data_IF_486730543714
#
_entry.id   IF_486730543714
#
_cell.length_a   1.000
_cell.length_b   1.000
_cell.length_c   1.000
_cell.angle_alpha   90.00
_cell.angle_beta   90.00
_cell.angle_gamma   90.00
#
_symmetry.space_group_name_H-M   'P 1'
#
loop_
_entity.id
_entity.type
_entity.pdbx_description
1 polymer ?
#
# COMPACT_ATOMS: atom_id res chain seq x y z
N UNK A 1 -67.60 16.19 -9.26
CA UNK A 1 -66.44 16.72 -8.56
C UNK A 1 -66.36 15.73 -7.27
N UNK A 2 -65.27 14.76 -7.34
CA UNK A 2 -64.55 13.85 -6.02
C UNK A 2 -63.16 14.15 -5.98
N UNK A 3 -63.20 14.81 -4.57
CA UNK A 3 -61.66 15.31 -4.39
C UNK A 3 -60.82 14.19 -4.84
N UNK A 4 -59.52 14.92 -4.74
CA UNK A 4 -58.18 13.92 -4.92
C UNK A 4 -57.79 13.77 -3.05
N UNK A 5 -58.11 12.64 -2.85
CA UNK A 5 -57.46 12.54 -1.47
C UNK A 5 -56.13 12.25 -1.75
N UNK A 6 -55.31 13.00 -1.62
CA UNK A 6 -53.52 12.97 -1.47
C UNK A 6 -53.46 12.21 0.06
N UNK A 7 -53.60 11.05 0.17
CA UNK A 7 -52.45 10.21 1.35
C UNK A 7 -51.23 10.80 1.27
N UNK A 8 -51.10 10.97 3.21
CA UNK A 8 -49.68 11.84 3.37
C UNK A 8 -48.75 10.76 3.38
N UNK A 9 -48.87 9.70 2.83
CA UNK A 9 -48.43 7.92 3.12
C UNK A 9 -47.52 7.59 2.40
N UNK A 10 -47.61 8.13 1.20
CA UNK A 10 -46.82 8.17 0.45
C UNK A 10 -45.23 8.40 0.28
N UNK A 11 -45.12 9.63 1.24
CA UNK A 11 -43.38 10.62 1.70
C UNK A 11 -43.10 9.38 2.22
N UNK A 12 -43.13 8.05 2.85
CA UNK A 12 -42.58 7.12 3.78
C UNK A 12 -42.01 6.16 2.76
N UNK A 13 -41.83 6.17 1.49
CA UNK A 13 -41.22 5.29 0.18
C UNK A 13 -39.72 5.52 0.73
N UNK A 14 -39.16 4.01 1.49
CA UNK A 14 -37.77 3.44 1.55
C UNK A 14 -37.20 4.91 1.17
N UNK A 15 -36.21 5.00 1.88
CA UNK A 15 -34.40 5.34 2.20
C UNK A 15 -33.90 3.63 1.93
N UNK A 16 -34.29 3.25 0.30
CA UNK A 16 -33.50 2.13 0.08
C UNK A 16 -32.14 2.87 -0.12
N UNK A 17 -30.98 2.49 1.09
CA UNK A 17 -29.78 2.72 0.85
C UNK A 17 -29.28 2.56 -0.71
N UNK A 18 -29.28 3.26 -1.41
CA UNK A 18 -28.80 2.96 -2.83
C UNK A 18 -27.19 2.24 -2.69
N UNK A 19 -27.10 1.32 -3.59
CA UNK A 19 -25.80 0.39 -3.98
C UNK A 19 -24.75 0.85 -4.63
N UNK A 20 -25.24 2.33 -5.06
CA UNK A 20 -24.27 3.18 -5.74
C UNK A 20 -23.40 3.95 -5.11
N UNK A 21 -23.91 4.28 -4.22
CA UNK A 21 -23.36 5.68 -3.34
C UNK A 21 -21.42 4.90 -2.48
N UNK A 22 -20.33 5.25 -3.35
CA UNK A 22 -19.30 5.20 -2.90
C UNK A 22 -19.15 5.79 -0.90
N UNK A 23 -17.71 5.49 -0.69
CA UNK A 23 -17.64 6.23 1.10
C UNK A 23 -18.27 7.73 1.29
N UNK A 24 -19.13 7.83 1.97
CA UNK A 24 -19.94 9.36 2.35
C UNK A 24 -18.64 9.67 3.28
N UNK A 25 -18.63 11.32 3.57
CA UNK A 25 -17.44 11.92 3.99
C UNK A 25 -17.22 11.37 5.42
N UNK A 26 -18.11 11.12 6.07
CA UNK A 26 -18.02 10.28 7.49
C UNK A 26 -17.42 9.32 7.27
N UNK A 27 -17.47 7.99 6.20
CA UNK A 27 -16.98 6.92 6.43
C UNK A 27 -15.28 7.28 6.01
N UNK A 28 -14.98 7.59 4.77
CA UNK A 28 -13.61 8.36 4.87
C UNK A 28 -13.28 8.85 5.75
N UNK A 29 -13.48 9.94 6.79
CA UNK A 29 -12.84 10.09 8.03
C UNK A 29 -12.54 8.89 8.75
N UNK A 30 -13.15 8.21 8.64
CA UNK A 30 -13.06 7.26 9.86
C UNK A 30 -12.12 5.80 9.17
N UNK A 31 -12.59 6.26 8.21
CA UNK A 31 -10.87 5.19 7.65
C UNK A 31 -10.00 5.59 7.76
N UNK A 32 -9.72 6.91 7.43
CA UNK A 32 -8.32 7.82 7.88
C UNK A 32 -7.87 7.87 8.86
N UNK A 33 -9.09 7.98 9.65
CA UNK A 33 -8.93 7.77 11.75
C UNK A 33 -8.30 6.14 12.09
N UNK A 34 -9.06 5.31 11.52
CA UNK A 34 -8.09 3.87 11.85
C UNK A 34 -7.15 3.82 11.03
N UNK A 35 -6.67 3.94 9.72
CA UNK A 35 -5.36 4.05 9.38
C UNK A 35 -4.24 4.48 10.51
N UNK A 36 -4.44 5.64 10.93
CA UNK A 36 -3.84 6.80 12.02
C UNK A 36 -3.36 5.84 12.93
N UNK A 37 -4.84 5.40 13.80
CA UNK A 37 -5.04 4.24 14.51
C UNK A 37 -3.83 2.94 14.29
N UNK A 38 -3.71 2.46 13.11
CA UNK A 38 -3.02 1.18 12.65
C UNK A 38 -1.49 1.80 13.02
N UNK A 39 -0.90 3.14 12.65
CA UNK A 39 0.38 3.00 12.21
C UNK A 39 0.88 4.00 13.15
N UNK A 40 0.45 4.47 14.20
CA UNK A 40 0.55 5.43 15.16
C UNK A 40 0.42 4.98 16.52
N UNK A 41 -0.39 3.74 17.04
CA UNK A 41 -0.86 3.81 17.89
C UNK A 41 -0.03 2.46 18.51
N UNK A 42 0.77 2.76 20.19
CA UNK A 42 1.64 1.82 20.44
C UNK A 42 0.52 0.49 21.19
N UNK A 43 -0.69 0.72 21.28
CA UNK A 43 -1.75 0.07 21.78
C UNK A 43 -1.91 -1.30 20.76
N UNK A 44 -1.39 -2.56 21.17
CA UNK A 44 -1.68 -3.74 20.24
C UNK A 44 -3.23 -3.95 20.03
N UNK A 45 -3.72 -3.83 21.40
CA UNK A 45 -5.11 -3.91 21.22
C UNK A 45 -6.02 -2.83 20.57
N UNK A 46 -5.54 -1.41 20.32
CA UNK A 46 -5.65 -0.68 19.32
C UNK A 46 -5.90 -0.70 17.76
N UNK A 47 -4.65 -1.26 17.56
CA UNK A 47 -4.63 -1.83 16.40
C UNK A 47 -4.75 -3.14 15.78
N UNK A 48 -5.61 -4.03 16.62
CA UNK A 48 -6.21 -4.84 16.45
C UNK A 48 -7.87 -4.76 16.35
N UNK A 49 -8.52 -3.64 16.70
CA UNK A 49 -9.46 -3.40 16.46
C UNK A 49 -10.11 -2.47 15.08
N UNK A 50 -8.62 -1.77 15.47
CA UNK A 50 -8.75 -1.15 14.15
C UNK A 50 -8.76 -2.18 12.95
N UNK A 51 -8.07 -2.86 12.72
CA UNK A 51 -7.74 -3.89 11.78
C UNK A 51 -9.72 -4.43 11.47
N UNK A 52 -9.91 -4.90 12.50
CA UNK A 52 -11.54 -5.63 12.60
C UNK A 52 -12.60 -4.66 12.23
N UNK A 53 -12.17 -2.89 12.43
CA UNK A 53 -13.25 -2.15 11.95
C UNK A 53 -12.72 -1.88 10.72
N UNK A 54 -11.82 -2.07 9.80
CA UNK A 54 -11.37 -1.75 8.35
C UNK A 54 -11.77 -2.50 7.76
N UNK A 55 -12.23 -4.17 7.90
CA UNK A 55 -12.92 -5.38 7.72
C UNK A 55 -14.55 -5.23 6.85
N UNK A 56 -15.19 -3.92 7.53
CA UNK A 56 -16.21 -3.34 7.73
C UNK A 56 -16.66 -2.68 6.69
N UNK A 57 -15.93 -1.92 6.27
CA UNK A 57 -15.75 -0.95 5.16
C UNK A 57 -15.70 -1.71 3.44
N UNK A 58 -16.58 -2.16 2.50
CA UNK A 58 -16.71 -2.94 1.48
C UNK A 58 -16.25 -2.37 0.25
N UNK A 59 -15.38 -1.27 0.57
CA UNK A 59 -14.57 -0.57 -0.35
C UNK A 59 -13.21 -0.69 -0.64
N UNK A 60 -12.44 -0.80 -1.98
CA UNK A 60 -11.77 -1.59 -2.39
C UNK A 60 -10.09 -1.06 -1.70
N UNK A 61 -10.34 0.43 -1.35
CA UNK A 61 -9.13 0.68 -0.43
C UNK A 61 -9.19 0.37 0.78
N UNK A 62 -10.19 -0.02 1.39
CA UNK A 62 -9.82 -0.81 2.54
C UNK A 62 -9.30 -2.28 2.39
N UNK A 63 -9.90 -3.23 1.71
CA UNK A 63 -9.35 -4.22 1.54
C UNK A 63 -8.08 -3.95 0.96
N UNK A 64 -8.01 -3.40 -0.27
CA UNK A 64 -6.47 -3.10 -0.47
C UNK A 64 -5.52 -3.09 0.47
N UNK A 65 -5.60 -1.64 1.66
CA UNK A 65 -4.40 -1.81 2.83
C UNK A 65 -5.17 -3.33 4.09
N UNK A 66 -6.15 -3.90 4.05
CA UNK A 66 -6.09 -5.07 4.85
C UNK A 66 -4.95 -6.81 3.88
N UNK A 67 -5.18 -6.00 2.99
CA UNK A 67 -4.01 -7.28 1.91
C UNK A 67 -2.87 -6.89 2.04
N UNK A 68 -2.19 -5.23 2.48
CA UNK A 68 -0.66 -4.84 2.55
C UNK A 68 -0.43 -5.19 3.44
N UNK A 69 -1.41 -4.77 4.82
CA UNK A 69 -0.98 -5.51 6.30
C UNK A 69 -0.93 -6.99 6.43
N UNK A 70 -1.72 -7.52 5.62
CA UNK A 70 -1.51 -8.91 6.15
C UNK A 70 -0.43 -9.34 5.12
N UNK A 71 0.38 -9.04 4.07
CA UNK A 71 1.92 -8.97 3.80
C UNK A 71 2.95 -8.33 4.34
N UNK A 72 2.89 -7.39 4.90
CA UNK A 72 4.00 -6.60 5.01
C UNK A 72 3.62 -5.96 6.76
N UNK A 73 2.67 -6.02 7.22
CA UNK A 73 2.83 -5.96 8.88
C UNK A 73 3.96 -6.58 9.76
N UNK A 74 4.82 -5.75 10.19
CA UNK A 74 5.89 -6.25 11.62
C UNK A 74 5.22 -7.59 12.31
N UNK A 75 4.41 -6.41 12.73
CA UNK A 75 3.57 -7.24 14.27
C UNK A 75 2.85 -8.12 13.79
N UNK A 76 3.12 -10.11 14.03
CA UNK A 76 2.76 -10.85 13.85
C UNK A 76 1.45 -10.86 14.54
N UNK A 77 0.54 -10.51 15.43
CA UNK A 77 -0.68 -10.67 15.85
C UNK A 77 -1.73 -9.82 15.13
N UNK A 78 -0.76 -7.99 14.03
CA UNK A 78 -2.04 -7.65 13.46
C UNK A 78 -1.90 -8.44 12.17
N UNK A 79 -1.18 -8.67 11.51
CA UNK A 79 -0.88 -9.22 10.26
C UNK A 79 -1.87 -10.39 10.06
N UNK A 80 -1.57 -11.32 11.43
CA UNK A 80 -2.72 -12.80 11.56
C UNK A 80 -4.29 -12.39 11.57
N UNK A 81 -4.59 -10.86 11.79
CA UNK A 81 -5.83 -10.64 12.28
C UNK A 81 -6.14 -9.89 11.23
N UNK A 82 -4.88 -9.67 10.10
CA UNK A 82 -5.51 -8.79 8.78
C UNK A 82 -6.05 -10.33 7.59
N UNK A 83 -5.58 -11.10 8.12
CA UNK A 83 -5.13 -11.99 7.01
C UNK A 83 -6.82 -12.84 7.11
N UNK A 84 -7.33 -13.10 8.76
CA UNK A 84 -8.27 -13.94 9.59
C UNK A 84 -9.58 -12.75 8.90
N UNK A 85 -9.37 -11.34 8.80
CA UNK A 85 -10.46 -10.96 8.37
C UNK A 85 -10.68 -10.92 7.09
N UNK A 86 -9.44 -11.15 5.59
CA UNK A 86 -9.57 -11.17 4.26
C UNK A 86 -10.33 -12.61 4.13
N UNK A 87 -10.00 -13.32 4.94
CA UNK A 87 -10.61 -15.12 5.11
C UNK A 87 -11.91 -15.21 5.75
N UNK A 88 -12.19 -14.58 6.51
CA UNK A 88 -13.48 -14.52 6.66
C UNK A 88 -14.90 -13.49 5.66
N UNK A 89 -14.23 -12.64 5.01
CA UNK A 89 -14.68 -11.82 3.55
C UNK A 89 -14.94 -12.22 2.52
N UNK A 90 -13.93 -13.27 2.21
CA UNK A 90 -13.36 -13.75 0.61
C UNK A 90 -13.15 -15.33 1.08
N UNK A 91 -13.51 -16.37 2.05
CA UNK A 91 -12.85 -17.54 2.30
C UNK A 91 -11.83 -17.77 1.52
N UNK A 92 -11.93 -19.16 0.77
CA UNK A 92 -11.28 -19.66 -0.44
C UNK A 92 -10.47 -18.55 -1.15
N UNK A 93 -11.20 -17.34 -1.21
CA UNK A 93 -10.67 -16.68 -2.26
C UNK A 93 -9.32 -15.53 -2.02
N UNK A 94 -9.95 -15.43 -0.47
CA UNK A 94 -8.69 -14.63 0.32
C UNK A 94 -7.00 -14.61 -0.59
N UNK A 95 -6.46 -15.68 -0.31
CA UNK A 95 -5.28 -15.92 -1.01
C UNK A 95 -4.87 -15.90 -2.70
N UNK A 96 -5.90 -15.86 -3.15
CA UNK A 96 -5.58 -15.01 -4.09
C UNK A 96 -6.07 -13.95 -4.53
N UNK A 97 -6.44 -13.17 -3.71
CA UNK A 97 -6.98 -11.40 -3.20
C UNK A 97 -5.76 -10.75 -3.29
N UNK A 98 -4.70 -11.67 -2.08
CA UNK A 98 -3.70 -11.00 -1.60
C UNK A 98 -2.32 -11.52 -2.48
N UNK A 99 -2.45 -12.15 -3.21
CA UNK A 99 -1.26 -12.51 -3.99
C UNK A 99 -2.16 -11.37 -5.36
N UNK A 100 -3.09 -10.61 -5.90
CA UNK A 100 -3.38 -10.20 -6.64
C UNK A 100 -2.83 -8.74 -5.91
N UNK A 101 -2.52 -8.17 -5.19
CA UNK A 101 -2.53 -6.92 -4.39
C UNK A 101 -0.86 -7.13 -4.28
N UNK A 102 -0.13 -8.16 -4.26
CA UNK A 102 0.95 -8.45 -3.93
C UNK A 102 2.05 -8.33 -5.34
N UNK A 103 0.85 -9.21 -5.87
CA UNK A 103 1.69 -8.70 -8.11
C UNK A 103 1.39 -7.32 -8.46
N UNK A 104 0.58 -6.49 -7.80
CA UNK A 104 0.07 -4.95 -8.20
C UNK A 104 1.32 -4.43 -8.00
N UNK A 105 1.52 -4.63 -6.33
CA UNK A 105 2.93 -3.70 -5.28
C UNK A 105 4.11 -4.00 -6.41
N UNK A 106 4.53 -5.05 -6.64
CA UNK A 106 5.72 -5.52 -7.41
C UNK A 106 6.06 -5.31 -8.67
N UNK A 107 4.29 -5.31 -9.37
CA UNK A 107 4.68 -5.20 -10.95
C UNK A 107 4.61 -3.76 -11.42
N UNK A 108 4.59 -2.69 -10.13
CA UNK A 108 4.83 -1.47 -10.41
C UNK A 108 6.51 -1.00 -10.20
N UNK A 109 7.62 -2.02 -10.22
CA UNK A 109 8.54 -1.91 -9.62
C UNK A 109 9.50 -2.32 -11.11
N UNK A 110 8.99 -2.92 -11.73
CA UNK A 110 9.98 -3.37 -12.90
C UNK A 110 9.86 -2.83 -14.17
N UNK A 111 9.28 -1.65 -14.18
CA UNK A 111 8.70 -0.87 -15.63
C UNK A 111 10.40 -0.92 -15.90
N UNK A 112 11.38 -0.97 -15.43
CA UNK A 112 12.63 -1.03 -16.05
C UNK A 112 13.57 -1.88 -16.67
N UNK A 113 12.90 -1.87 -17.97
CA UNK A 113 14.18 -3.37 -18.39
C UNK A 113 13.28 -3.40 -19.63
N UNK A 114 12.45 -2.72 -20.76
CA UNK A 114 13.43 -3.60 -22.45
C UNK A 114 12.42 -2.59 -23.74
N UNK A 115 13.88 -1.91 -24.06
CA UNK A 115 14.34 -1.57 -25.56
C UNK A 115 14.67 -2.33 -26.10
N UNK A 116 14.62 -3.83 -26.49
CA UNK A 116 14.99 -4.73 -27.33
C UNK A 116 14.57 -4.21 -28.52
N UNK A 117 15.35 -3.57 -29.67
CA UNK A 117 15.43 -4.62 -30.62
C UNK A 117 14.35 -4.07 -32.20
N UNK A 118 15.42 -2.89 -32.76
CA UNK A 118 14.85 -3.39 -34.45
C UNK A 118 16.04 -3.80 -35.19
N UNK A 119 16.38 -4.64 -35.78
CA UNK A 119 17.68 -4.28 -36.63
C UNK A 119 16.97 -4.37 -38.43
N UNK A 120 17.85 -4.27 -39.06
CA UNK A 120 18.24 -3.90 -40.02
C UNK A 120 18.56 -2.44 -40.72
N UNK A 121 19.23 -1.30 -41.63
CA UNK A 121 19.95 -2.18 -42.41
C UNK A 121 21.71 -0.74 -42.44
N UNK A 122 22.42 -1.99 -43.79
CA UNK A 122 23.60 -1.00 -43.99
C UNK A 122 23.29 -0.26 -44.91
N UNK A 123 23.36 1.40 -44.59
CA UNK A 123 23.68 2.14 -45.68
C UNK A 123 24.74 3.14 -45.49
N UNK A 124 25.99 2.92 -46.47
CA UNK A 124 27.13 3.28 -46.39
C UNK A 124 27.03 4.59 -46.90
N UNK A 125 27.19 5.42 -46.38
CA UNK A 125 27.47 6.69 -47.11
C UNK A 125 29.23 7.19 -46.41
N UNK A 126 29.70 7.69 -47.06
CA UNK A 126 31.50 8.53 -47.10
C UNK A 126 31.65 9.79 -46.54
N UNK A 127 32.82 10.38 -46.17
CA UNK A 127 32.79 11.73 -45.88
C UNK A 127 31.99 12.63 -45.05
N UNK A 128 32.28 13.40 -44.12
CA UNK A 128 33.80 14.29 -44.22
C UNK A 128 34.05 14.38 -42.48
N UNK A 129 35.81 14.42 -41.89
CA UNK A 129 36.70 15.09 -41.63
C UNK A 129 35.89 15.86 -39.89
N UNK A 130 37.39 16.14 -38.83
CA UNK A 130 36.90 15.50 -38.04
C UNK A 130 36.60 17.00 -36.74
N UNK A 131 35.17 16.98 -35.69
CA UNK A 131 35.61 17.97 -34.64
C UNK A 131 36.04 17.59 -33.41
N UNK A 132 37.72 17.62 -32.89
CA UNK A 132 38.00 17.12 -31.91
C UNK A 132 37.48 18.04 -30.65
N UNK A 133 36.48 17.09 -30.07
CA UNK A 133 36.01 17.13 -28.53
C UNK A 133 36.59 16.72 -27.50
N UNK A 134 38.09 16.50 -27.22
CA UNK A 134 39.50 16.75 -26.30
C UNK A 134 38.76 17.76 -25.23
N UNK A 135 37.96 17.69 -24.80
CA UNK A 135 37.72 18.57 -23.08
C UNK A 135 36.38 17.68 -22.13
N UNK A 136 36.16 16.50 -22.63
CA UNK A 136 34.77 16.03 -21.89
C UNK A 136 35.45 15.54 -20.48
N UNK A 137 36.07 15.83 -19.66
CA UNK A 137 36.55 15.25 -18.04
C UNK A 137 35.02 15.06 -17.48
N UNK A 138 34.63 13.62 -17.69
CA UNK A 138 33.22 13.11 -16.39
C UNK A 138 34.22 13.66 -14.89
N UNK A 139 32.99 14.61 -14.48
CA UNK A 139 33.41 14.54 -12.86
C UNK A 139 33.15 12.77 -12.64
N UNK A 140 34.31 12.62 -11.39
CA UNK A 140 34.11 11.51 -11.02
C UNK A 140 32.40 11.51 -10.33
N UNK A 141 31.90 10.22 -10.91
CA UNK A 141 31.08 9.38 -10.24
C UNK A 141 30.75 9.62 -8.71
N UNK A 142 30.38 10.07 -7.86
CA UNK A 142 30.37 10.35 -6.20
C UNK A 142 29.99 8.72 -5.99
N UNK A 143 31.02 7.96 -5.66
CA UNK A 143 30.29 6.98 -5.08
C UNK A 143 29.43 6.98 -3.80
N UNK A 144 28.45 6.56 -4.06
CA UNK A 144 27.33 6.60 -2.59
C UNK A 144 28.25 5.79 -1.77
N UNK A 145 28.66 6.60 -0.69
CA UNK A 145 29.30 5.85 0.56
C UNK A 145 28.49 5.32 1.53
N UNK A 146 27.46 3.95 1.08
CA UNK A 146 26.89 2.86 1.54
C UNK A 146 27.28 3.40 3.31
N UNK A 147 26.24 3.35 3.88
CA UNK A 147 25.68 3.18 5.11
C UNK A 147 26.97 2.89 5.72
N UNK A 148 27.79 3.08 6.67
CA UNK A 148 29.08 2.65 7.16
C UNK A 148 28.90 1.75 7.80
N UNK A 149 29.01 0.20 7.88
CA UNK A 149 28.97 -0.68 8.41
C UNK A 149 28.73 -0.48 10.42
N UNK A 150 29.36 0.56 10.68
CA UNK A 150 29.83 0.45 12.60
C UNK A 150 28.58 1.38 12.97
N UNK A 151 27.56 1.98 12.18
CA UNK A 151 26.28 2.40 12.35
C UNK A 151 25.42 1.65 12.39
N UNK A 152 25.36 0.21 11.84
CA UNK A 152 24.43 -0.91 12.46
C UNK A 152 25.19 -1.95 13.61
N UNK A 153 26.47 -1.72 13.51
CA UNK A 153 26.67 -2.34 14.65
C UNK A 153 26.60 -1.53 16.02
N UNK A 154 26.70 0.00 16.14
CA UNK A 154 26.10 0.21 17.13
C UNK A 154 24.43 0.52 17.37
N UNK A 155 23.63 0.51 16.45
CA UNK A 155 21.93 0.36 16.24
C UNK A 155 21.96 -1.07 17.21
N UNK A 156 22.52 -2.12 16.55
CA UNK A 156 22.60 -4.07 17.60
C UNK A 156 23.03 -3.82 18.44
N UNK A 157 24.00 -2.84 19.15
CA UNK A 157 24.74 -2.98 20.51
C UNK A 157 23.46 -2.13 21.51
N UNK A 158 22.51 -0.79 20.86
CA UNK A 158 21.70 -0.21 21.54
C UNK A 158 20.49 -1.20 21.97
N UNK A 159 20.19 -1.65 21.01
CA UNK A 159 18.95 -2.78 20.80
C UNK A 159 19.53 -3.72 22.11
N UNK A 160 20.18 -4.90 22.09
CA UNK A 160 20.64 -5.95 22.65
C UNK A 160 20.99 -5.19 24.19
N UNK A 161 21.74 -4.19 24.82
CA UNK A 161 21.47 -2.91 25.81
C UNK A 161 20.56 -3.00 26.62
N UNK A 162 19.80 -2.58 25.33
CA UNK A 162 17.84 -2.26 26.08
C UNK A 162 16.93 -3.34 26.20
N UNK A 163 17.24 -4.79 25.63
CA UNK A 163 16.56 -5.66 25.99
C UNK A 163 17.17 -6.60 26.87
N UNK A 164 18.28 -6.62 27.67
CA UNK A 164 19.38 -6.92 28.88
C UNK A 164 18.57 -6.03 29.99
N UNK A 165 18.62 -4.85 29.91
CA UNK A 165 18.41 -3.85 30.59
C UNK A 165 16.79 -4.16 30.98
N UNK A 166 16.02 -4.20 30.01
CA UNK A 166 14.08 -4.59 30.44
C UNK A 166 14.45 -6.16 30.85
N UNK A 167 14.70 -6.76 30.89
CA UNK A 167 14.82 -8.23 31.26
C UNK A 167 15.44 -8.48 32.55
N UNK A 168 16.70 -6.97 32.88
CA UNK A 168 16.61 -7.53 34.32
C UNK A 168 15.94 -6.76 35.71
N UNK A 169 15.13 -6.18 35.10
CA UNK A 169 14.46 -4.91 35.80
C UNK A 169 12.27 -5.65 35.82
#
# INVERSE_FOLDING_TARGET
MLGYNYSMDDFLSETTPSPERGLTAEERRTLDGLLFILNHEPSLNLRLKAVRALSRFKEMSALRTLAEIALYEEDEPVRRAAYQELDNLFGEGSEAFIESIRLEIEGEEDDEEENELFPLSSVNTSQSSPQNMSDYSFPPVMREEGTPLWLWAALALFILGGIVLFVLR
#
